data_IF_917809379536
#
_entry.id   IF_917809379536
#
_cell.length_a   1.000
_cell.length_b   1.000
_cell.length_c   1.000
_cell.angle_alpha   90.00
_cell.angle_beta   90.00
_cell.angle_gamma   90.00
#
_symmetry.space_group_name_H-M   'P 1'
#
loop_
_entity.id
_entity.type
_entity.pdbx_description
1 polymer ?
#
# COMPACT_ATOMS: atom_id res chain seq x y z
N UNK A 1 -5.65 3.69 2.95
CA UNK A 1 -5.73 3.40 1.49
C UNK A 1 -7.12 3.03 0.93
N UNK A 2 -7.73 3.93 0.40
CA UNK A 2 -9.25 3.39 -0.56
C UNK A 2 -8.91 1.95 -1.13
N UNK A 3 -10.07 0.86 -1.04
CA UNK A 3 -9.77 0.30 -2.17
C UNK A 3 -10.31 0.62 -3.67
N UNK A 4 -10.47 -0.30 -4.79
CA UNK A 4 -10.30 0.28 -6.00
C UNK A 4 -12.47 0.67 -6.09
N UNK A 5 -12.66 1.34 -6.68
CA UNK A 5 -14.37 1.96 -6.25
C UNK A 5 -15.19 1.06 -7.12
N UNK A 6 -14.61 -0.01 -7.67
CA UNK A 6 -15.15 -0.50 -9.32
C UNK A 6 -15.76 -2.25 -8.18
N UNK A 7 -14.81 -2.58 -7.08
CA UNK A 7 -15.86 -3.75 -6.06
C UNK A 7 -16.37 -3.16 -4.83
N UNK A 8 -16.64 -2.07 -4.36
CA UNK A 8 -17.14 -1.18 -3.90
C UNK A 8 -18.97 -1.97 -4.25
N UNK A 9 -19.15 -2.66 -2.05
CA UNK A 9 -21.22 -2.34 -2.52
C UNK A 9 -21.29 -1.34 -2.12
N UNK A 10 -22.39 -0.93 -2.80
CA UNK A 10 -23.15 0.43 -2.55
C UNK A 10 -22.66 1.71 -2.52
N UNK A 11 -22.25 2.85 -2.92
CA UNK A 11 -21.58 3.86 -2.75
C UNK A 11 -22.37 4.80 -1.77
N UNK A 12 -22.17 4.53 -0.83
CA UNK A 12 -22.81 5.76 -0.11
C UNK A 12 -21.87 6.78 0.03
N UNK A 13 -22.61 7.62 -0.56
CA UNK A 13 -21.86 9.01 -0.67
C UNK A 13 -20.84 9.41 0.33
N UNK A 14 -20.95 9.23 1.27
CA UNK A 14 -19.80 9.43 2.52
C UNK A 14 -18.56 8.18 2.79
N UNK A 15 -17.44 8.65 2.63
CA UNK A 15 -16.45 7.81 3.02
C UNK A 15 -16.59 7.85 4.62
N UNK A 16 -17.11 6.47 4.67
CA UNK A 16 -17.14 5.85 6.48
C UNK A 16 -15.80 4.95 6.26
N UNK A 17 -14.88 5.48 7.27
CA UNK A 17 -13.87 4.78 7.72
C UNK A 17 -14.09 3.50 8.15
N UNK A 18 -14.83 2.43 7.15
CA UNK A 18 -14.72 0.74 7.46
C UNK A 18 -13.39 0.08 6.44
N UNK A 19 -13.44 -0.99 7.26
CA UNK A 19 -13.06 -2.49 6.54
C UNK A 19 -13.15 -2.58 4.70
N UNK A 20 -14.77 -2.16 4.97
CA UNK A 20 -14.87 -2.74 3.38
C UNK A 20 -14.45 -1.62 2.40
N UNK A 21 -15.00 -0.13 2.68
CA UNK A 21 -14.41 0.82 1.98
C UNK A 21 -12.56 1.00 1.81
N UNK A 22 -11.66 0.60 2.75
CA UNK A 22 -10.08 1.11 2.53
C UNK A 22 -9.67 -0.06 3.94
N UNK A 23 -8.17 0.34 3.51
CA UNK A 23 -7.20 -0.51 4.91
C UNK A 23 -6.31 0.71 5.38
N UNK A 24 -5.77 0.22 6.89
CA UNK A 24 -4.52 0.76 6.83
C UNK A 24 -3.35 0.57 6.42
N UNK A 25 -2.78 1.49 5.54
CA UNK A 25 -1.56 1.20 4.64
C UNK A 25 -0.44 0.58 5.84
N UNK A 26 -0.29 -0.28 6.16
CA UNK A 26 1.18 -1.24 6.43
C UNK A 26 2.53 -0.84 5.78
N UNK A 27 2.42 -0.73 4.87
CA UNK A 27 4.05 -0.98 3.36
C UNK A 27 3.69 0.21 2.64
N UNK A 28 3.56 1.86 3.52
CA UNK A 28 4.09 2.59 2.47
C UNK A 28 4.70 3.90 4.03
N UNK A 29 5.95 4.59 3.35
CA UNK A 29 6.05 5.69 4.53
C UNK A 29 7.15 6.24 4.06
N UNK A 30 6.56 7.44 2.76
CA UNK A 30 6.96 8.36 2.21
C UNK A 30 6.33 9.84 2.79
N UNK A 31 5.10 9.51 3.67
CA UNK A 31 4.85 10.69 4.41
C UNK A 31 5.68 10.65 5.72
N UNK A 32 6.44 11.81 5.80
CA UNK A 32 7.77 11.69 7.11
C UNK A 32 7.72 13.41 7.24
N UNK A 33 7.69 13.83 9.14
CA UNK A 33 8.60 14.81 8.90
C UNK A 33 9.66 14.38 9.92
N UNK A 34 11.12 14.40 9.62
CA UNK A 34 12.38 14.26 9.88
C UNK A 34 12.87 15.74 10.08
N UNK A 35 13.80 15.99 11.32
CA UNK A 35 14.91 17.48 10.85
C UNK A 35 15.73 17.62 10.10
N UNK A 36 16.29 18.16 8.96
CA UNK A 36 17.05 18.06 8.01
C UNK A 36 18.62 17.66 8.59
N UNK A 37 18.85 17.87 9.77
CA UNK A 37 20.32 17.16 10.63
C UNK A 37 20.56 15.79 10.37
N UNK A 38 19.21 15.46 10.84
CA UNK A 38 19.03 13.74 11.19
C UNK A 38 18.46 12.81 9.94
N UNK A 39 17.63 13.53 8.89
CA UNK A 39 18.09 12.80 7.81
C UNK A 39 19.42 12.89 7.22
N UNK A 40 20.03 13.98 7.19
CA UNK A 40 21.82 13.80 6.93
C UNK A 40 22.13 12.97 7.29
N UNK A 41 22.16 12.63 8.89
CA UNK A 41 23.11 11.72 9.63
C UNK A 41 22.40 10.57 9.21
N UNK A 42 21.74 10.12 9.39
CA UNK A 42 20.79 8.31 8.80
C UNK A 42 21.37 8.33 6.99
N UNK A 43 21.93 9.18 6.81
CA UNK A 43 22.43 8.90 5.18
C UNK A 43 21.37 9.41 3.65
N UNK A 44 20.56 10.39 4.39
CA UNK A 44 19.43 11.06 3.26
C UNK A 44 18.83 10.23 3.13
N UNK A 45 17.84 10.69 1.51
CA UNK A 45 17.06 9.80 1.04
C UNK A 45 18.06 9.40 -0.36
N UNK A 46 17.70 8.13 -1.01
CA UNK A 46 18.47 7.75 -2.28
C UNK A 46 17.92 7.74 -2.80
N UNK A 47 18.02 9.04 -3.81
CA UNK A 47 17.64 9.61 -5.26
C UNK A 47 18.30 8.82 -6.46
N UNK A 48 19.12 7.83 -6.06
CA UNK A 48 19.28 6.94 -7.37
C UNK A 48 18.40 6.10 -7.39
N UNK A 49 17.48 5.54 -6.17
CA UNK A 49 16.32 4.35 -6.80
C UNK A 49 15.27 5.32 -7.62
N UNK A 50 15.12 4.50 -8.82
CA UNK A 50 13.99 5.02 -9.50
C UNK A 50 12.80 3.49 -9.47
N UNK A 51 12.13 4.28 -10.57
CA UNK A 51 11.10 3.74 -10.58
C UNK A 51 9.56 3.34 -9.05
N UNK A 52 8.88 2.18 -9.21
CA UNK A 52 8.15 1.98 -8.66
C UNK A 52 8.79 1.48 -6.49
N UNK A 53 8.60 2.06 -5.77
CA UNK A 53 9.44 1.15 -4.33
C UNK A 53 10.54 1.13 -4.30
N UNK A 54 10.88 1.15 -2.80
CA UNK A 54 12.25 0.80 -2.10
C UNK A 54 12.80 2.49 -1.79
N UNK A 55 12.66 3.39 -2.07
CA UNK A 55 12.67 4.59 -2.04
C UNK A 55 12.77 5.12 -0.63
N UNK A 56 11.10 4.87 0.13
CA UNK A 56 10.52 5.48 1.33
C UNK A 56 10.90 4.37 2.20
N UNK A 57 11.01 2.68 1.73
CA UNK A 57 11.21 1.67 2.20
C UNK A 57 12.81 1.81 3.12
N UNK A 58 13.46 2.55 2.15
CA UNK A 58 15.24 2.44 2.26
C UNK A 58 15.42 3.34 3.15
N UNK A 59 14.93 4.60 3.29
CA UNK A 59 14.89 5.32 3.97
C UNK A 59 13.86 5.58 5.78
N UNK A 60 13.16 4.21 5.65
CA UNK A 60 12.37 3.96 6.74
C UNK A 60 13.57 2.82 7.40
N UNK A 61 13.97 1.96 6.65
CA UNK A 61 15.29 1.09 7.29
C UNK A 61 16.65 1.83 7.79
N UNK A 62 17.07 3.10 7.42
CA UNK A 62 18.04 3.45 8.12
C UNK A 62 17.61 4.05 8.99
N UNK A 63 16.67 5.14 8.98
CA UNK A 63 16.20 5.44 10.23
C UNK A 63 15.46 4.69 11.82
N UNK A 64 15.27 3.74 11.41
CA UNK A 64 14.93 2.47 12.10
C UNK A 64 16.07 2.01 13.06
N UNK A 65 17.14 1.52 12.03
CA UNK A 65 18.61 1.31 12.65
C UNK A 65 19.48 2.26 13.08
N UNK A 66 18.93 3.77 13.31
CA UNK A 66 19.46 5.01 13.88
C UNK A 66 19.09 5.06 15.45
N UNK A 67 19.97 6.02 16.33
CA UNK A 67 19.44 6.03 17.50
C UNK A 67 18.05 6.67 17.40
N UNK A 68 18.03 7.77 16.41
CA UNK A 68 16.72 8.42 16.41
C UNK A 68 14.97 7.54 16.98
N UNK A 69 14.08 8.12 17.48
CA UNK A 69 13.33 7.71 18.27
C UNK A 69 12.21 7.73 16.99
N UNK A 70 11.50 6.63 16.88
CA UNK A 70 10.57 6.71 15.54
C UNK A 70 8.94 6.64 16.34
N UNK A 71 8.55 7.30 15.43
CA UNK A 71 6.73 7.21 15.92
C UNK A 71 5.96 6.97 14.67
N UNK A 72 5.09 6.23 14.56
CA UNK A 72 4.10 6.00 13.49
C UNK A 72 3.05 5.90 14.17
N UNK A 73 1.93 6.56 13.29
CA UNK A 73 0.66 5.97 13.84
C UNK A 73 -0.38 6.42 12.46
N UNK A 74 -1.59 5.55 12.64
CA UNK A 74 -2.50 5.69 11.59
C UNK A 74 -3.09 6.85 11.81
N UNK A 75 -3.58 8.19 10.92
CA UNK A 75 -4.01 8.98 10.90
C UNK A 75 -5.43 9.20 10.38
N UNK A 76 -6.45 8.96 10.77
CA UNK A 76 -8.15 8.81 10.22
C UNK A 76 -8.15 10.16 9.20
N UNK A 77 -7.23 11.77 9.51
CA UNK A 77 -7.50 12.87 8.83
C UNK A 77 -7.13 12.41 7.55
N UNK A 78 -5.72 11.37 7.39
CA UNK A 78 -4.94 11.53 6.07
C UNK A 78 -5.63 10.04 5.13
N UNK A 79 -6.07 10.16 3.90
CA UNK A 79 -6.76 8.98 3.17
C UNK A 79 -5.90 9.17 1.57
N UNK A 80 -5.47 7.98 1.67
CA UNK A 80 -5.21 8.20 0.42
C UNK A 80 -6.31 7.48 -0.53
N UNK A 81 -6.94 8.33 -1.39
CA UNK A 81 -7.80 8.43 -2.41
C UNK A 81 -7.30 7.55 -3.41
N UNK A 82 -8.18 6.65 -3.82
CA UNK A 82 -8.01 5.76 -4.89
C UNK A 82 -7.44 6.28 -6.66
N UNK A 83 -6.19 5.24 -6.63
CA UNK A 83 -5.68 5.80 -8.30
C UNK A 83 -5.72 4.20 -8.86
N UNK A 84 -5.63 4.11 -9.86
CA UNK A 84 -5.17 2.76 -10.95
C UNK A 84 -4.08 2.55 -10.87
N UNK A 85 -3.06 1.37 -10.51
CA UNK A 85 -1.68 1.03 -10.32
C UNK A 85 -1.47 0.42 -11.83
N UNK A 86 -0.35 0.60 -11.92
CA UNK A 86 0.51 0.40 -13.66
C UNK A 86 1.59 0.23 -12.61
N UNK A 87 1.69 -1.37 -13.25
CA UNK A 87 3.75 -1.77 -13.18
C UNK A 87 3.97 -1.99 -14.11
N UNK A 88 5.36 -1.12 -14.26
CA UNK A 88 6.27 -1.56 -15.49
C UNK A 88 6.89 -2.72 -15.61
N UNK A 89 6.49 -3.63 -16.71
CA UNK A 89 8.09 -5.04 -16.80
C UNK A 89 9.25 -4.69 -16.64
N UNK A 90 9.60 -3.22 -16.92
CA UNK A 90 11.20 -3.09 -16.86
C UNK A 90 11.56 -2.46 -15.41
N UNK A 91 10.73 -2.80 -14.60
CA UNK A 91 11.30 -3.23 -13.17
C UNK A 91 11.89 -4.10 -12.89
N UNK A 92 13.11 -3.55 -11.53
CA UNK A 92 13.59 -4.88 -10.94
C UNK A 92 12.40 -5.70 -10.35
N UNK A 93 12.93 -7.09 -10.60
CA UNK A 93 11.87 -8.79 -9.62
C UNK A 93 11.25 -7.40 -8.57
N UNK A 94 12.07 -7.37 -7.31
CA UNK A 94 11.68 -6.40 -6.02
C UNK A 94 10.68 -5.75 -6.38
N UNK A 95 11.01 -4.50 -7.37
CA UNK A 95 10.35 -3.98 -7.07
C UNK A 95 8.86 -3.57 -7.79
N UNK A 96 8.56 -4.94 -9.06
CA UNK A 96 7.78 -5.11 -9.72
C UNK A 96 6.51 -6.07 -8.83
N UNK A 97 7.28 -7.10 -7.77
CA UNK A 97 6.18 -7.43 -6.35
C UNK A 97 5.88 -6.45 -5.82
N UNK A 98 6.65 -5.38 -5.17
CA UNK A 98 6.18 -4.43 -4.16
C UNK A 98 4.93 -3.55 -5.23
N UNK A 99 5.27 -3.36 -6.38
CA UNK A 99 3.74 -2.54 -6.79
C UNK A 99 2.86 -3.70 -7.33
N UNK A 100 3.30 -5.30 -7.92
CA UNK A 100 2.08 -6.02 -7.56
C UNK A 100 0.81 -6.01 -6.28
N UNK A 101 2.33 -6.35 -5.33
CA UNK A 101 1.43 -6.45 -3.77
C UNK A 101 0.38 -5.03 -3.24
N UNK A 102 0.59 -3.85 -3.52
CA UNK A 102 0.35 -2.43 -3.70
C UNK A 102 -0.92 -2.87 -4.65
N UNK A 103 -0.66 -2.82 -5.91
CA UNK A 103 -2.30 -3.17 -6.88
C UNK A 103 -2.92 -3.82 -6.32
N UNK A 104 -2.93 -5.47 -5.80
CA UNK A 104 -3.56 -6.95 -5.53
C UNK A 104 -4.27 -6.32 -3.91
N UNK A 105 -3.27 -5.42 -3.26
CA UNK A 105 -4.19 -5.10 -1.96
C UNK A 105 -5.09 -4.14 -2.03
N UNK A 106 -5.11 -3.52 -2.89
CA UNK A 106 -6.10 -2.39 -3.47
C UNK A 106 -6.84 -2.83 -4.01
N UNK A 107 -7.15 -3.83 -4.46
CA UNK A 107 -8.60 -4.14 -4.94
C UNK A 107 -9.98 -4.36 -3.93
N UNK A 108 -10.07 -5.11 -3.16
CA UNK A 108 -11.17 -5.17 -2.06
C UNK A 108 -10.71 -5.33 -0.75
N UNK A 109 -11.86 -5.70 -0.13
CA UNK A 109 -11.46 -6.39 1.52
C UNK A 109 -11.40 -7.65 0.97
N UNK A 110 -10.62 -8.32 2.36
CA UNK A 110 -10.92 -9.87 2.11
C UNK A 110 -12.17 -10.29 1.89
N UNK A 111 -13.25 -9.62 2.46
CA UNK A 111 -14.51 -10.27 3.01
C UNK A 111 -15.28 -10.18 1.54
N UNK A 112 -15.25 -9.29 1.26
CA UNK A 112 -15.84 -9.08 -0.64
C UNK A 112 -14.77 -9.61 -1.70
N UNK A 113 -13.71 -9.89 -1.65
CA UNK A 113 -12.93 -10.91 -2.31
C UNK A 113 -13.43 -12.17 -1.92
N UNK A 114 -14.00 -12.60 -0.81
CA UNK A 114 -14.55 -13.98 -0.78
C UNK A 114 -15.85 -14.32 -0.91
N UNK A 115 -16.64 -13.07 -1.00
CA UNK A 115 -17.38 -13.16 -1.61
C UNK A 115 -17.84 -13.16 -2.88
N UNK A 116 -16.52 -12.83 -4.24
CA UNK A 116 -16.65 -13.17 -5.49
C UNK A 116 -15.92 -14.28 -5.55
N UNK A 117 -15.17 -15.17 -4.73
CA UNK A 117 -14.43 -16.45 -5.56
C UNK A 117 -15.88 -17.45 -5.07
N UNK A 118 -16.78 -17.14 -3.77
CA UNK A 118 -17.69 -17.78 -3.45
C UNK A 118 -18.83 -17.42 -4.37
N UNK A 119 -19.49 -16.45 -5.14
CA UNK A 119 -20.34 -15.99 -6.04
C UNK A 119 -19.75 -17.18 -7.57
N UNK A 120 -18.29 -17.30 -7.74
CA UNK A 120 -17.87 -17.14 -9.00
C UNK A 120 -17.34 -18.71 -8.55
N UNK A 121 -17.40 -20.06 -7.87
CA UNK A 121 -16.95 -21.49 -7.09
C UNK A 121 -16.40 -22.31 -8.57
N UNK A 122 -17.33 -22.31 -9.61
CA UNK A 122 -17.23 -22.96 -11.02
C UNK A 122 -16.01 -22.17 -11.73
N UNK A 123 -15.41 -21.21 -11.14
CA UNK A 123 -14.63 -20.67 -11.64
C UNK A 123 -13.24 -20.69 -11.37
N UNK A 124 -13.32 -19.96 -9.72
CA UNK A 124 -12.16 -19.92 -8.94
C UNK A 124 -11.33 -21.58 -7.93
N UNK A 125 -12.35 -22.14 -8.04
CA UNK A 125 -12.61 -23.22 -7.31
C UNK A 125 -12.75 -24.74 -7.41
N UNK A 126 -12.59 -24.92 -8.81
CA UNK A 126 -13.28 -26.13 -9.43
C UNK A 126 -11.83 -26.97 -9.87
N UNK A 127 -11.07 -27.18 -9.06
CA UNK A 127 -9.78 -28.12 -9.08
C UNK A 127 -9.59 -28.19 -7.88
N UNK A 128 -10.06 -29.44 -7.56
CA UNK A 128 -9.67 -30.60 -6.88
C UNK A 128 -10.76 -31.95 -6.99
N UNK A 129 -9.70 -32.11 -8.11
CA UNK A 129 -10.07 -33.76 -8.11
C UNK A 129 -8.45 -34.28 -7.81
#
# INVERSE_FOLDING_TARGET
SEYDPEYLENDSEIPSLSEESGYWRQFGFGIVSIYNEDLRQVGGFDTSIRGWGKEDVDLYSKVVRSNLTVLRAADPGIVHVFHPITCSPELEDSQYEMCWGSKLSSLASQKTLAKIILSNKQKYLSSRE
#
